data_IF_145150022078
#
_entry.id   IF_145150022078
#
_cell.length_a   1.000
_cell.length_b   1.000
_cell.length_c   1.000
_cell.angle_alpha   90.00
_cell.angle_beta   90.00
_cell.angle_gamma   90.00
#
_symmetry.space_group_name_H-M   'P 1'
#
loop_
_entity.id
_entity.type
_entity.pdbx_description
1 polymer ?
#
# COMPACT_ATOMS: atom_id res chain seq x y z
N UNK A 1 1.75 15.57 -14.29
CA UNK A 1 0.33 15.16 -14.32
C UNK A 1 -0.37 16.02 -15.70
N UNK A 2 -0.72 17.42 -14.90
CA UNK A 2 -1.35 18.18 -15.91
C UNK A 2 -0.98 18.59 -17.07
N UNK A 3 1.03 18.45 -16.73
CA UNK A 3 1.74 19.50 -18.61
C UNK A 3 1.76 18.19 -19.61
N UNK A 4 0.98 17.01 -19.04
CA UNK A 4 1.17 15.75 -20.04
C UNK A 4 -0.49 15.12 -20.08
N UNK A 5 -1.50 16.18 -20.17
CA UNK A 5 -2.70 16.08 -20.72
C UNK A 5 -3.38 15.08 -19.60
N UNK A 6 -2.99 14.76 -18.30
CA UNK A 6 -3.59 13.67 -17.32
C UNK A 6 -4.55 14.75 -16.36
N UNK A 7 -5.89 14.29 -16.42
CA UNK A 7 -6.74 15.01 -15.25
C UNK A 7 -6.38 15.00 -14.32
N UNK A 8 -6.39 15.86 -13.48
CA UNK A 8 -5.66 16.20 -12.13
C UNK A 8 -6.54 17.05 -11.23
N UNK A 9 -7.26 16.30 -9.78
CA UNK A 9 -8.33 16.69 -9.53
C UNK A 9 -7.03 17.32 -7.92
N UNK A 10 -7.75 17.94 -7.08
CA UNK A 10 -7.19 18.43 -6.32
C UNK A 10 -8.19 18.24 -5.12
N UNK A 11 -9.19 17.31 -4.80
CA UNK A 11 -10.02 16.84 -3.79
C UNK A 11 -9.84 15.56 -3.46
N UNK A 12 -10.40 14.64 -2.09
CA UNK A 12 -11.01 13.44 -1.82
C UNK A 12 -11.62 12.81 -3.10
N UNK A 13 -11.27 11.55 -2.88
CA UNK A 13 -12.01 10.72 -3.81
C UNK A 13 -13.69 10.54 -4.02
N UNK A 14 -13.64 10.65 -2.81
CA UNK A 14 -15.56 10.54 -2.05
C UNK A 14 -16.00 11.65 -3.01
N UNK A 15 -15.34 12.45 -2.94
CA UNK A 15 -16.07 14.16 -3.26
C UNK A 15 -15.65 14.26 -4.63
N UNK A 16 -15.54 13.23 -5.75
CA UNK A 16 -14.74 13.38 -7.49
C UNK A 16 -16.51 13.25 -8.20
N UNK A 17 -18.01 12.53 -7.40
CA UNK A 17 -18.83 11.96 -8.21
C UNK A 17 -18.35 11.43 -9.55
N UNK A 18 -17.15 10.33 -9.18
CA UNK A 18 -16.90 9.60 -10.51
C UNK A 18 -17.71 9.11 -10.89
N UNK A 19 -17.98 8.55 -12.05
CA UNK A 19 -19.37 7.63 -12.84
C UNK A 19 -19.01 5.94 -12.16
N UNK A 20 -20.11 5.52 -11.74
CA UNK A 20 -20.14 3.75 -11.27
C UNK A 20 -19.51 3.14 -12.52
N UNK A 21 -18.55 1.98 -12.12
CA UNK A 21 -17.98 1.08 -12.92
C UNK A 21 -17.16 1.21 -13.87
N UNK A 22 -16.81 2.64 -14.02
CA UNK A 22 -16.28 3.58 -15.25
C UNK A 22 -14.35 2.42 -15.70
N UNK A 23 -13.66 2.37 -14.56
CA UNK A 23 -12.68 2.07 -14.16
C UNK A 23 -12.28 0.58 -14.36
N UNK A 24 -11.39 0.25 -15.62
CA UNK A 24 -10.75 -0.88 -15.16
C UNK A 24 -9.86 -1.21 -14.01
N UNK A 25 -8.79 -0.24 -13.57
CA UNK A 25 -7.96 -0.60 -12.39
C UNK A 25 -7.81 1.16 -11.59
N UNK A 26 -7.92 0.95 -10.72
CA UNK A 26 -7.32 2.03 -9.81
C UNK A 26 -6.12 1.80 -8.73
N UNK A 27 -5.36 2.66 -8.48
CA UNK A 27 -3.82 2.60 -8.00
C UNK A 27 -3.63 3.38 -7.12
N UNK A 28 -3.31 3.22 -5.33
CA UNK A 28 -3.03 3.61 -4.48
C UNK A 28 -2.03 3.63 -3.98
N UNK A 29 -0.31 4.34 -4.71
CA UNK A 29 0.56 4.29 -4.27
C UNK A 29 0.89 4.92 -3.04
N UNK A 30 0.71 4.77 -1.56
CA UNK A 30 1.48 5.24 -0.54
C UNK A 30 0.17 6.79 -0.24
N UNK A 31 -0.86 5.86 -0.33
CA UNK A 31 -2.36 6.68 -0.12
C UNK A 31 -3.25 6.15 1.35
N UNK A 32 -3.29 5.20 1.46
CA UNK A 32 -4.17 4.17 1.72
C UNK A 32 -3.90 4.47 3.59
N UNK A 33 -2.82 4.87 3.74
CA UNK A 33 -2.14 5.44 5.09
C UNK A 33 -2.01 6.30 5.78
N UNK A 34 -2.62 7.36 4.79
CA UNK A 34 -2.56 8.79 4.88
C UNK A 34 -4.63 9.34 5.00
N UNK A 35 -5.21 8.58 4.43
CA UNK A 35 -6.18 8.71 4.41
C UNK A 35 -7.11 9.08 5.35
N UNK A 36 -8.23 9.59 6.05
CA UNK A 36 -8.77 9.57 7.56
C UNK A 36 -10.26 8.15 7.43
N UNK A 37 -10.57 8.00 6.49
CA UNK A 37 -11.40 6.59 6.16
C UNK A 37 -11.06 5.84 5.38
N UNK A 38 -10.28 4.80 5.63
CA UNK A 38 -9.54 3.74 4.65
C UNK A 38 -10.83 2.96 3.79
N UNK A 39 -12.13 2.45 5.02
CA UNK A 39 -13.26 2.36 4.50
C UNK A 39 -14.13 2.66 3.51
N UNK A 40 -14.45 4.10 3.55
CA UNK A 40 -15.21 5.14 2.74
C UNK A 40 -14.62 4.70 1.40
N UNK A 41 -13.03 5.80 1.30
CA UNK A 41 -12.36 5.41 0.11
C UNK A 41 -11.99 3.92 -0.53
N UNK A 42 -11.89 2.99 0.02
CA UNK A 42 -11.96 1.61 -0.58
C UNK A 42 -13.69 1.19 -1.38
N UNK A 43 -14.45 1.67 -0.68
CA UNK A 43 -15.72 1.56 -0.97
C UNK A 43 -15.97 2.15 -2.29
N UNK A 44 -15.72 3.49 -2.00
CA UNK A 44 -15.80 4.57 -3.81
C UNK A 44 -14.80 3.73 -4.51
N UNK A 45 -13.59 3.16 -4.17
CA UNK A 45 -12.99 2.63 -5.04
C UNK A 45 -13.34 1.41 -6.12
N UNK A 46 -14.01 0.73 -5.13
CA UNK A 46 -15.09 -0.73 -5.15
C UNK A 46 -16.59 0.18 -6.16
N UNK A 47 -16.70 0.97 -6.02
CA UNK A 47 -18.02 1.53 -6.54
C UNK A 47 -17.50 2.30 -8.23
N UNK A 48 -16.46 2.66 -8.33
CA UNK A 48 -15.96 3.16 -9.44
C UNK A 48 -14.97 2.40 -10.45
N UNK A 49 -14.84 1.45 -9.73
CA UNK A 49 -14.40 0.08 -10.58
C UNK A 49 -15.52 -0.66 -11.32
N UNK A 50 -15.33 -1.22 -12.66
CA UNK A 50 -16.09 -2.10 -13.14
C UNK A 50 -16.09 -3.76 -12.52
N UNK A 51 -17.06 -4.41 -12.81
CA UNK A 51 -17.03 -5.97 -11.96
C UNK A 51 -15.54 -6.42 -13.03
N UNK A 52 -14.58 -7.38 -12.42
CA UNK A 52 -13.19 -7.71 -12.55
C UNK A 52 -12.41 -6.66 -12.78
N UNK A 53 -12.98 -5.52 -12.80
CA UNK A 53 -11.71 -4.56 -12.34
C UNK A 53 -10.89 -4.68 -11.28
N UNK A 54 -9.99 -4.01 -11.10
CA UNK A 54 -8.21 -4.13 -10.06
C UNK A 54 -8.41 -3.01 -8.94
N UNK A 55 -7.69 -3.56 -7.90
CA UNK A 55 -7.04 -2.24 -7.13
C UNK A 55 -5.89 -2.29 -7.17
N UNK A 56 -4.89 -1.96 -7.16
CA UNK A 56 -3.27 -2.47 -6.80
C UNK A 56 -2.83 -0.94 -4.90
N UNK A 57 -2.81 -1.52 -4.42
CA UNK A 57 -2.12 -0.92 -3.16
C UNK A 57 -0.98 -0.85 -2.94
N UNK A 58 -0.26 0.14 -2.98
CA UNK A 58 1.16 -0.16 -2.25
C UNK A 58 1.41 0.92 -0.89
N UNK A 59 1.93 0.16 0.20
CA UNK A 59 2.12 0.78 1.20
C UNK A 59 3.29 0.16 2.16
N UNK A 60 3.83 0.55 3.23
CA UNK A 60 4.60 0.30 4.37
C UNK A 60 3.89 -0.28 5.06
N UNK A 61 5.40 -1.34 5.44
CA UNK A 61 5.22 -2.35 6.38
C UNK A 61 5.88 -2.27 7.58
N UNK A 62 5.55 -1.72 8.17
CA UNK A 62 6.55 -0.86 9.59
C UNK A 62 6.70 -1.27 10.57
N UNK A 63 5.56 -2.07 11.35
CA UNK A 63 4.91 -2.17 12.45
C UNK A 63 5.68 -3.14 13.00
N UNK A 64 6.12 -4.21 12.58
CA UNK A 64 7.17 -5.20 13.35
C UNK A 64 8.40 -4.63 13.60
N UNK A 65 9.18 -3.88 12.70
CA UNK A 65 10.13 -3.10 12.77
C UNK A 65 9.76 -2.11 13.81
N UNK A 66 9.23 -1.89 14.31
CA UNK A 66 8.56 -0.55 15.35
C UNK A 66 8.77 -1.00 16.51
N UNK A 67 7.84 -2.25 16.76
CA UNK A 67 7.46 -2.93 17.42
C UNK A 67 8.99 -3.45 18.50
N UNK A 68 9.75 -3.92 17.29
CA UNK A 68 11.38 -4.83 17.74
C UNK A 68 12.12 -3.62 18.07
N UNK A 69 12.19 -2.28 17.59
CA UNK A 69 12.81 -0.95 18.37
C UNK A 69 12.50 -0.55 18.75
N UNK A 70 10.96 -0.43 19.71
CA UNK A 70 10.67 -0.19 20.71
C UNK A 70 10.66 1.91 20.92
N UNK A 71 11.49 1.76 21.87
CA UNK A 71 11.77 3.90 21.80
C UNK A 71 12.47 3.93 21.33
N UNK A 72 13.57 2.87 20.68
CA UNK A 72 14.22 3.33 19.28
C UNK A 72 13.59 3.98 18.21
N UNK A 73 12.26 3.31 17.90
CA UNK A 73 11.62 3.99 16.57
C UNK A 73 11.34 4.94 16.55
N UNK A 74 11.09 5.45 17.64
CA UNK A 74 10.72 7.33 17.71
C UNK A 74 11.89 8.03 17.29
N UNK A 75 13.14 7.93 17.65
CA UNK A 75 14.30 8.43 17.08
C UNK A 75 15.04 8.17 15.57
N UNK A 76 14.29 7.48 15.03
CA UNK A 76 14.41 7.13 13.69
C UNK A 76 12.66 7.49 12.58
N UNK A 77 12.30 8.09 13.78
CA UNK A 77 11.03 8.64 12.66
C UNK A 77 10.67 7.35 11.92
N UNK A 78 10.54 6.36 12.26
CA UNK A 78 9.58 5.35 11.59
C UNK A 78 8.63 5.15 11.60
N UNK A 79 7.61 6.23 12.47
CA UNK A 79 6.18 6.22 12.32
C UNK A 79 5.74 6.89 11.41
N UNK A 80 6.67 8.09 10.59
CA UNK A 80 6.26 9.43 9.72
C UNK A 80 4.78 9.97 10.50
N UNK A 81 5.57 10.15 11.64
CA UNK A 81 4.26 10.82 12.48
C UNK A 81 4.42 12.34 11.99
N UNK A 82 3.10 13.22 12.21
CA UNK A 82 1.83 12.87 11.46
C UNK A 82 1.06 12.27 10.91
N UNK A 83 2.37 11.54 9.60
CA UNK A 83 1.22 11.83 8.33
C UNK A 83 0.41 10.49 8.09
N UNK A 84 1.37 9.44 8.46
CA UNK A 84 1.06 8.29 8.71
C UNK A 84 -0.39 7.43 9.88
N UNK A 85 -1.64 7.95 9.04
CA UNK A 85 -3.00 7.59 10.11
C UNK A 85 -3.12 6.43 10.27
N UNK A 86 -2.86 5.52 9.42
CA UNK A 86 -2.76 4.16 9.62
C UNK A 86 -1.67 3.63 9.65
N UNK A 87 -1.51 2.02 9.88
CA UNK A 87 -0.14 0.89 9.75
C UNK A 87 -0.76 0.48 10.02
N UNK A 88 -0.57 -0.73 8.78
CA UNK A 88 -1.15 -2.17 7.59
C UNK A 88 -0.35 -2.97 7.98
N UNK A 89 -1.14 -4.23 8.62
CA UNK A 89 -0.13 -5.83 7.80
C UNK A 89 -1.18 -6.25 7.20
N UNK A 90 -0.31 -7.09 6.25
CA UNK A 90 -0.82 -7.81 5.25
C UNK A 90 -2.55 -8.64 5.84
N UNK A 91 -2.29 -8.81 7.00
CA UNK A 91 -3.83 -9.80 7.66
C UNK A 91 -4.90 -8.20 7.67
N UNK A 92 -4.00 -7.31 8.20
CA UNK A 92 -5.24 -6.36 8.23
C UNK A 92 -5.70 -5.65 6.86
N UNK A 93 -4.89 -5.59 6.11
CA UNK A 93 -5.07 -4.92 4.67
C UNK A 93 -6.63 -6.05 3.84
N UNK A 94 -6.04 -7.24 4.08
CA UNK A 94 -6.79 -8.14 3.50
C UNK A 94 -8.04 -8.14 4.02
N UNK A 95 -8.48 -8.36 5.65
CA UNK A 95 -9.73 -8.16 6.09
C UNK A 95 -10.23 -6.83 5.93
N UNK A 96 -9.81 -5.58 5.56
CA UNK A 96 -10.37 -4.27 4.91
C UNK A 96 -10.80 -4.46 3.86
N UNK A 97 -10.28 -5.11 2.28
CA UNK A 97 -10.14 -5.22 1.47
C UNK A 97 -11.02 -6.36 1.27
N UNK A 98 -11.69 -7.54 1.99
CA UNK A 98 -12.61 -8.53 1.75
C UNK A 98 -13.78 -7.93 3.24
N UNK A 99 -14.03 -6.92 3.88
CA UNK A 99 -14.75 -6.07 3.82
C UNK A 99 -15.37 -5.20 3.10
N UNK A 100 -14.50 -4.30 2.31
CA UNK A 100 -14.92 -3.82 1.02
C UNK A 100 -15.55 -4.54 -0.14
N UNK A 101 -15.50 -5.43 0.01
CA UNK A 101 -16.22 -6.86 -0.83
C UNK A 101 -15.24 -6.97 -2.21
N UNK A 102 -14.02 -6.37 -1.95
CA UNK A 102 -13.00 -7.21 -2.98
C UNK A 102 -12.34 -8.49 -2.65
N UNK A 103 -12.45 -9.16 -3.64
CA UNK A 103 -12.10 -10.89 -3.54
C UNK A 103 -10.60 -11.03 -4.30
N UNK A 104 -9.95 -12.38 -3.93
CA UNK A 104 -8.50 -12.46 -4.73
C UNK A 104 -7.84 -11.43 -4.06
N UNK A 105 -7.56 -11.74 -2.77
CA UNK A 105 -6.49 -10.60 -2.29
C UNK A 105 -5.40 -11.13 -2.15
N UNK A 106 -4.14 -11.11 -3.18
CA UNK A 106 -2.42 -10.67 -2.66
C UNK A 106 -2.03 -9.99 -2.63
N UNK A 107 -0.80 -9.96 -1.39
CA UNK A 107 0.35 -9.13 -1.23
C UNK A 107 1.38 -9.81 -1.35
N UNK A 108 2.42 -9.27 -2.23
CA UNK A 108 3.61 -9.42 -2.94
C UNK A 108 4.94 -8.54 -1.77
N UNK A 109 6.15 -8.44 -1.91
CA UNK A 109 7.24 -7.71 -2.14
C UNK A 109 6.78 -6.41 -3.26
N UNK A 110 6.52 -5.37 -2.70
CA UNK A 110 6.77 -3.85 -2.96
C UNK A 110 7.70 -3.05 -4.18
N UNK A 111 9.07 -4.13 -4.01
CA UNK A 111 10.04 -3.47 -4.26
C UNK A 111 10.48 -2.19 -3.32
N UNK A 112 11.68 -1.93 -3.93
CA UNK A 112 12.41 -1.29 -2.83
C UNK A 112 12.62 0.47 -2.80
N UNK A 113 12.98 0.67 -2.00
CA UNK A 113 12.60 2.68 -1.71
C UNK A 113 14.31 2.69 -2.30
N UNK A 114 14.06 4.07 -3.10
CA UNK A 114 15.35 4.56 -3.52
C UNK A 114 16.14 5.61 -2.40
N UNK A 115 16.56 5.58 -0.81
CA UNK A 115 17.15 6.22 -0.22
C UNK A 115 18.07 7.37 -0.98
N UNK A 116 18.29 8.66 -0.47
CA UNK A 116 18.78 9.71 -1.31
C UNK A 116 20.98 9.14 -0.65
N UNK A 117 20.84 8.89 0.42
CA UNK A 117 22.09 8.26 1.12
C UNK A 117 22.74 6.87 0.28
N UNK A 118 24.20 6.87 -0.17
CA UNK A 118 24.44 5.69 -0.66
C UNK A 118 24.06 4.85 0.11
N UNK A 119 25.01 4.93 1.47
CA UNK A 119 24.56 3.65 2.57
C UNK A 119 23.17 3.35 2.61
N UNK A 120 22.12 4.22 2.46
CA UNK A 120 20.65 3.69 2.52
C UNK A 120 20.35 2.74 1.39
N UNK A 121 20.90 3.07 -0.22
CA UNK A 121 20.97 2.56 -0.98
C UNK A 121 21.62 0.99 -0.75
N UNK A 122 22.43 0.78 -0.35
CA UNK A 122 22.86 -0.29 -0.09
C UNK A 122 22.07 -1.22 0.92
N UNK A 123 21.67 -1.19 1.94
CA UNK A 123 20.43 -1.57 2.66
C UNK A 123 19.69 -1.94 2.18
N UNK A 124 18.78 -0.93 1.49
CA UNK A 124 17.49 -1.49 0.66
C UNK A 124 17.68 -2.28 -0.30
N UNK A 125 18.85 -2.11 -0.91
CA UNK A 125 18.93 -3.37 -1.95
C UNK A 125 19.05 -4.66 -1.43
N UNK A 126 19.94 -4.90 -0.10
CA UNK A 126 20.67 -5.93 -0.04
C UNK A 126 19.03 -6.96 1.40
N UNK A 127 18.31 -5.62 2.16
CA UNK A 127 17.26 -6.00 2.54
C UNK A 127 16.33 -6.65 1.70
N UNK A 128 16.38 -5.79 0.00
CA UNK A 128 15.15 -6.42 -0.36
C UNK A 128 15.52 -7.88 -0.95
N UNK A 129 16.81 -7.56 -1.54
CA UNK A 129 17.28 -8.85 -2.43
C UNK A 129 16.79 -10.00 -1.20
N UNK A 130 16.88 -10.15 0.08
CA UNK A 130 16.75 -11.09 0.99
C UNK A 130 15.68 -11.46 0.94
N UNK A 131 14.21 -9.96 0.49
CA UNK A 131 12.88 -9.96 1.26
C UNK A 131 12.10 -10.96 0.01
N UNK A 132 12.66 -10.86 -1.31
CA UNK A 132 12.40 -11.30 -2.46
C UNK A 132 12.38 -13.15 -2.73
N UNK A 133 14.11 -13.64 -2.08
CA UNK A 133 14.42 -14.37 -1.87
C UNK A 133 13.84 -15.10 -0.72
N UNK A 134 12.93 -15.08 0.48
CA UNK A 134 12.80 -15.23 1.08
C UNK A 134 11.28 -15.53 0.51
N UNK A 135 10.69 -14.78 0.42
CA UNK A 135 9.23 -14.97 -0.46
C UNK A 135 8.98 -16.00 -1.27
N UNK A 136 9.77 -15.63 -2.20
CA UNK A 136 10.02 -16.99 -3.09
C UNK A 136 10.62 -18.02 -2.90
N UNK A 137 11.18 -18.82 -1.63
CA UNK A 137 11.70 -19.92 -0.75
C UNK A 137 10.29 -19.91 -0.02
N UNK A 138 9.81 -19.30 0.32
CA UNK A 138 8.44 -19.51 1.63
C UNK A 138 7.13 -19.85 0.42
N UNK A 139 7.36 -19.55 -1.07
CA UNK A 139 6.07 -19.78 -1.53
C UNK A 139 5.42 -18.84 -1.28
N UNK A 140 5.36 -17.79 -1.09
CA UNK A 140 4.82 -16.42 -0.58
C UNK A 140 4.38 -15.90 0.56
N UNK A 141 4.69 -17.29 1.85
CA UNK A 141 4.17 -17.04 2.72
C UNK A 141 4.81 -16.01 4.34
N UNK A 142 6.51 -15.73 3.30
CA UNK A 142 7.34 -14.54 4.33
C UNK A 142 7.35 -13.43 3.49
N UNK A 143 6.45 -12.58 4.15
CA UNK A 143 7.12 -11.13 3.80
C UNK A 143 7.57 -10.46 5.46
N UNK A 144 9.18 -9.98 4.62
CA UNK A 144 9.47 -9.04 5.55
C UNK A 144 9.51 -8.07 5.72
N UNK A 145 8.95 -7.70 6.96
CA UNK A 145 8.80 -6.16 7.51
C UNK A 145 10.17 -5.16 6.82
N UNK A 146 9.57 -3.88 7.01
CA UNK A 146 10.96 -3.00 6.75
C UNK A 146 10.53 -2.78 5.14
N UNK A 147 9.92 -3.75 4.62
CA UNK A 147 9.86 -3.43 2.95
C UNK A 147 8.40 -2.93 2.67
N UNK A 148 8.49 -2.20 1.55
CA UNK A 148 6.64 -2.08 1.17
C UNK A 148 6.54 -3.11 0.55
N UNK A 149 5.11 -3.04 0.53
CA UNK A 149 4.44 -4.28 -0.22
C UNK A 149 3.24 -3.77 -1.16
N UNK A 150 3.28 -4.64 -1.88
CA UNK A 150 1.54 -4.47 -3.29
C UNK A 150 0.77 -5.51 -3.07
N UNK A 151 -0.30 -4.74 -2.64
CA UNK A 151 -1.36 -5.72 -2.26
C UNK A 151 -2.53 -5.62 -3.75
N UNK A 152 -2.82 -6.57 -4.31
CA UNK A 152 -3.43 -6.72 -5.61
C UNK A 152 -5.19 -7.48 -4.98
N UNK A 153 -6.18 -6.35 -5.47
CA UNK A 153 -7.41 -7.03 -5.33
C UNK A 153 -8.55 -6.85 -6.30
N UNK A 154 -9.58 -7.88 -6.89
CA UNK A 154 -10.47 -7.50 -7.58
C UNK A 154 -11.60 -7.48 -7.34
N UNK A 155 -12.27 -6.59 -7.80
CA UNK A 155 -14.55 -6.50 -7.57
C UNK A 155 -14.63 -7.91 -8.34
N UNK A 156 -15.59 -7.85 -7.76
CA UNK A 156 -16.35 -9.60 -8.51
C UNK A 156 -17.34 -9.09 -9.66
#
# INVERSE_FOLDING_TARGET
AARAGIPVFRRPLESLSLPTGSYDAVTLFYVIEHVPDPVATLEEVHRILRPGGLVLLRWPHTTPVVRLLGPLARRFDLYHTPFHLWDFSPATLTRLLERTRFRGVQTVVGGYTRPASRFGRGVSLVSGALGELLFRASRGRVLLPGLSKTTLARKP
#
